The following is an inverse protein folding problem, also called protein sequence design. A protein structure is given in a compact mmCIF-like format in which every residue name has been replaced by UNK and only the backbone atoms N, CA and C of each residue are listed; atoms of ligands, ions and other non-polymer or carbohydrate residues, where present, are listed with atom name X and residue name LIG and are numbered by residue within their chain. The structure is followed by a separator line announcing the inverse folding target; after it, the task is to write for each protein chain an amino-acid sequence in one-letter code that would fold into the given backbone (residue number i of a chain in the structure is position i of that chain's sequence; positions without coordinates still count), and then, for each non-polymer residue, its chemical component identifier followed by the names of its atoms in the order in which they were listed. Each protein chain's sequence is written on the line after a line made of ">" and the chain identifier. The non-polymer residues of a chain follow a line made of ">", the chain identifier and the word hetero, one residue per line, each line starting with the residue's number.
data_IF_350534956552
#
_entry.id   IF_350534956552
#
_cell.length_a   1.000
_cell.length_b   1.000
_cell.length_c   1.000
_cell.angle_alpha   90.00
_cell.angle_beta   90.00
_cell.angle_gamma   90.00
#
_symmetry.space_group_name_H-M   'P 1'
#
loop_
_entity.id
_entity.type
_entity.pdbx_description
1 polymer ?
#
# COMPACT_ATOMS: atom_id res chain seq x y z
N UNK A 1 3.93 23.41 -57.15
CA UNK A 1 4.41 22.17 -56.22
C UNK A 1 4.32 22.76 -55.11
N UNK A 2 2.93 22.10 -54.63
CA UNK A 2 2.72 22.58 -53.14
C UNK A 2 3.46 21.28 -52.28
N UNK A 3 3.58 21.11 -51.25
CA UNK A 3 4.08 20.53 -50.49
C UNK A 3 3.26 20.85 -49.15
N UNK A 4 2.82 19.59 -48.75
CA UNK A 4 1.74 18.78 -48.33
C UNK A 4 2.36 18.65 -46.95
N UNK A 5 2.22 19.47 -46.11
CA UNK A 5 2.92 19.14 -44.84
C UNK A 5 0.80 18.39 -43.82
N UNK A 6 1.83 16.72 -43.42
CA UNK A 6 1.26 15.88 -43.00
C UNK A 6 0.87 16.37 -41.38
N UNK A 7 -0.11 16.77 -40.74
CA UNK A 7 -0.49 17.14 -39.39
C UNK A 7 -0.94 15.77 -39.01
N UNK A 8 -0.11 15.37 -38.32
CA UNK A 8 -0.58 14.36 -36.73
C UNK A 8 -1.12 14.41 -36.25
N UNK A 9 -2.51 13.73 -35.56
CA UNK A 9 -3.57 14.66 -34.60
C UNK A 9 -2.48 13.85 -33.28
N UNK A 10 -2.73 15.09 -32.35
CA UNK A 10 -2.39 15.26 -31.19
C UNK A 10 -3.69 14.74 -30.18
N UNK A 11 -4.09 13.38 -30.44
CA UNK A 11 -5.04 12.79 -29.63
C UNK A 11 -4.83 11.06 -29.02
N UNK A 12 -3.64 10.68 -28.42
CA UNK A 12 -3.39 9.42 -27.30
C UNK A 12 -2.93 9.59 -26.56
N UNK A 13 -2.91 10.17 -25.61
CA UNK A 13 -2.48 10.55 -24.60
C UNK A 13 -3.17 11.16 -23.18
N UNK A 14 -4.82 11.15 -23.29
CA UNK A 14 -5.56 10.70 -21.98
C UNK A 14 -6.67 10.34 -21.94
N UNK A 15 -6.31 9.28 -21.75
CA UNK A 15 -7.50 7.87 -21.52
C UNK A 15 -6.59 7.20 -20.37
N UNK A 16 -6.23 7.44 -18.94
CA UNK A 16 -6.22 6.83 -17.78
C UNK A 16 -6.30 7.00 -16.63
N UNK A 17 -7.23 7.47 -16.39
CA UNK A 17 -7.47 8.45 -15.47
C UNK A 17 -9.35 8.76 -15.38
N UNK A 18 -10.07 7.96 -15.67
CA UNK A 18 -11.59 7.86 -16.02
C UNK A 18 -11.93 6.54 -15.67
N UNK A 19 -11.97 5.75 -14.74
CA UNK A 19 -12.57 4.46 -14.47
C UNK A 19 -12.84 3.81 -12.61
N UNK A 20 -13.06 5.53 -11.80
CA UNK A 20 -13.13 4.94 -10.54
C UNK A 20 -14.62 6.01 -10.06
N UNK A 21 -15.43 6.07 -10.62
CA UNK A 21 -17.08 6.10 -10.67
C UNK A 21 -18.31 5.45 -11.31
N UNK A 22 -18.56 4.81 -10.60
CA UNK A 22 -20.08 4.01 -10.98
C UNK A 22 -19.51 2.66 -11.05
N UNK A 23 -19.45 2.10 -9.88
CA UNK A 23 -19.92 -0.06 -9.52
C UNK A 23 -20.48 0.04 -9.11
N UNK A 24 -21.87 -0.72 -9.11
CA UNK A 24 -22.73 -0.44 -7.83
C UNK A 24 -22.39 -1.83 -6.81
N UNK A 25 -22.40 -1.63 -5.70
CA UNK A 25 -22.78 -2.40 -4.74
C UNK A 25 -23.24 -3.61 -5.53
N UNK A 26 -22.22 -4.98 -5.53
CA UNK A 26 -22.50 -6.07 -5.47
C UNK A 26 -21.64 -7.24 -5.17
N UNK A 27 -22.26 -7.87 -3.72
CA UNK A 27 -22.13 -8.89 -3.03
C UNK A 27 -20.81 -9.32 -3.55
N UNK A 28 -19.98 -9.20 -3.21
CA UNK A 28 -18.31 -10.15 -3.03
C UNK A 28 -18.59 -10.73 -2.42
N UNK A 29 -18.56 -12.07 -1.56
CA UNK A 29 -18.74 -12.67 -0.72
C UNK A 29 -16.82 -12.83 -0.38
N UNK A 30 -17.16 -12.61 0.90
CA UNK A 30 -15.59 -13.57 2.07
C UNK A 30 -14.72 -14.31 1.05
N UNK A 31 -13.55 -13.36 0.24
CA UNK A 31 -12.35 -14.52 0.45
C UNK A 31 -11.51 -13.51 1.57
N UNK A 32 -11.07 -14.84 2.93
CA UNK A 32 -10.21 -14.32 3.46
C UNK A 32 -9.24 -13.70 4.29
N UNK A 33 -10.00 -12.42 5.01
CA UNK A 33 -9.15 -11.18 5.48
C UNK A 33 -8.91 -11.89 6.83
N UNK A 34 -8.59 -13.14 7.14
CA UNK A 34 -8.28 -14.20 8.09
C UNK A 34 -7.29 -14.21 9.07
N UNK A 35 -5.80 -13.09 8.29
CA UNK A 35 -4.53 -13.31 8.80
C UNK A 35 -4.20 -11.69 9.39
N UNK A 36 -4.67 -11.15 8.44
CA UNK A 36 -4.30 -9.44 8.80
C UNK A 36 -4.47 -9.30 10.41
N UNK A 37 -5.66 -9.97 11.15
CA UNK A 37 -6.03 -9.49 12.58
C UNK A 37 -5.30 -10.23 13.41
N UNK A 38 -4.26 -11.09 13.14
CA UNK A 38 -3.56 -11.74 14.45
C UNK A 38 -2.51 -10.74 14.40
N UNK A 39 -1.91 -10.00 13.71
CA UNK A 39 -1.09 -9.10 13.73
C UNK A 39 -0.85 -8.14 14.37
N UNK A 40 -2.14 -7.52 13.83
CA UNK A 40 -2.45 -5.90 14.00
C UNK A 40 -2.79 -6.31 15.74
N UNK A 41 -3.14 -7.20 16.37
CA UNK A 41 -3.40 -7.53 17.76
C UNK A 41 -2.12 -7.75 18.65
N UNK A 42 -1.27 -8.49 17.72
CA UNK A 42 -0.22 -8.56 18.74
C UNK A 42 0.52 -7.43 18.67
N UNK A 43 1.07 -6.59 17.97
CA UNK A 43 1.96 -5.64 17.50
C UNK A 43 1.02 -4.64 17.99
N UNK A 44 -0.47 -4.44 18.45
CA UNK A 44 -0.85 -3.27 19.44
C UNK A 44 -0.55 -3.64 20.91
N UNK A 45 -0.55 -5.32 20.88
CA UNK A 45 -0.63 -5.85 22.08
C UNK A 45 0.62 -5.50 22.99
N UNK A 46 2.23 -5.42 21.80
CA UNK A 46 3.70 -5.22 22.36
C UNK A 46 3.70 -3.71 22.58
N UNK A 47 3.56 -3.08 21.14
CA UNK A 47 2.81 -1.55 21.70
C UNK A 47 2.74 -1.12 23.12
N UNK A 48 1.57 -1.89 23.50
CA UNK A 48 1.07 -1.38 25.17
C UNK A 48 1.86 -2.05 26.05
N UNK A 49 2.81 -3.14 25.71
CA UNK A 49 4.29 -3.76 26.77
C UNK A 49 5.02 -2.83 26.55
N UNK A 50 5.39 -1.95 25.61
CA UNK A 50 7.16 -1.61 25.29
C UNK A 50 6.25 -0.04 26.12
N UNK A 51 5.09 0.52 26.34
CA UNK A 51 5.00 1.62 26.68
C UNK A 51 4.78 1.63 28.00
N UNK A 52 4.36 0.29 28.72
CA UNK A 52 4.60 0.14 30.24
C UNK A 52 6.16 -0.40 30.77
N UNK A 53 6.87 -0.55 29.98
CA UNK A 53 8.42 -0.74 30.25
C UNK A 53 9.08 1.17 29.98
N UNK A 54 8.80 1.93 29.07
CA UNK A 54 8.79 2.93 29.01
C UNK A 54 8.45 3.90 30.14
N UNK A 55 7.99 3.88 30.90
CA UNK A 55 7.05 4.23 31.93
C UNK A 55 8.45 5.09 32.97
N UNK A 56 8.85 6.24 33.10
CA UNK A 56 9.16 6.64 34.15
C UNK A 56 8.51 6.58 35.20
N UNK A 57 9.20 5.92 36.86
CA UNK A 57 8.70 5.70 37.79
C UNK A 57 7.80 6.45 38.80
N UNK A 58 6.83 6.91 38.02
CA UNK A 58 5.63 7.82 38.61
C UNK A 58 4.18 7.20 38.54
N UNK A 59 3.80 6.53 39.32
CA UNK A 59 2.22 5.76 39.41
C UNK A 59 1.37 6.88 38.29
N UNK A 60 1.19 6.12 36.91
CA UNK A 60 0.39 7.20 36.35
C UNK A 60 -0.97 7.01 36.67
N UNK A 61 -1.77 7.91 36.74
CA UNK A 61 -3.37 7.38 37.27
C UNK A 61 -4.27 6.99 35.78
N UNK A 62 -4.14 5.24 35.74
CA UNK A 62 -4.76 4.84 34.73
C UNK A 62 -6.50 5.57 34.50
N UNK A 63 -6.46 5.80 33.63
CA UNK A 63 -7.53 6.50 33.10
C UNK A 63 -8.67 5.45 32.94
N UNK A 64 -9.53 4.94 34.07
CA UNK A 64 -10.36 3.26 33.73
C UNK A 64 -11.68 3.85 32.25
N UNK A 65 -11.93 5.17 32.07
CA UNK A 65 -12.84 5.25 30.69
C UNK A 65 -11.64 5.18 29.54
N UNK A 66 -10.71 5.99 29.53
CA UNK A 66 -9.69 5.73 28.29
C UNK A 66 -9.18 4.42 27.83
N UNK A 67 -8.79 3.07 29.26
CA UNK A 67 -8.88 1.80 28.36
C UNK A 67 -9.68 1.18 28.50
N UNK A 68 -11.00 1.57 28.96
CA UNK A 68 -12.02 0.63 28.46
C UNK A 68 -12.68 0.89 27.07
N UNK A 69 -12.44 2.26 26.43
CA UNK A 69 -12.38 2.65 25.03
C UNK A 69 -11.38 1.84 24.18
N UNK A 70 -10.22 2.25 24.82
CA UNK A 70 -9.40 1.42 23.76
C UNK A 70 -9.45 -0.18 23.70
N UNK A 71 -9.63 -0.56 24.59
CA UNK A 71 -10.21 -2.37 24.54
C UNK A 71 -11.28 -2.35 23.98
N UNK A 72 -12.29 -1.85 23.80
CA UNK A 72 -13.24 -2.10 22.61
C UNK A 72 -13.14 -1.55 21.24
N UNK A 73 -12.01 -0.43 21.23
CA UNK A 73 -11.21 -0.32 19.92
C UNK A 73 -10.85 -1.79 19.58
N UNK A 74 -9.98 -2.10 20.33
CA UNK A 74 -8.81 -3.51 20.13
C UNK A 74 -9.87 -4.56 18.98
N UNK A 75 -10.95 -4.73 20.32
CA UNK A 75 -11.91 -5.90 20.27
C UNK A 75 -12.58 -5.74 18.52
N UNK A 76 -12.34 -4.53 18.14
CA UNK A 76 -13.29 -4.10 16.57
C UNK A 76 -11.68 -4.66 15.51
N UNK A 77 -11.12 -4.83 15.84
CA UNK A 77 -10.08 -5.38 15.02
C UNK A 77 -9.95 -6.74 13.64
N UNK A 78 -10.99 -7.44 14.09
CA UNK A 78 -11.57 -8.43 13.63
C UNK A 78 -12.82 -8.63 12.83
N UNK A 79 -13.82 -7.74 13.07
CA UNK A 79 -14.85 -6.84 12.83
C UNK A 79 -14.86 -5.85 11.46
N UNK A 80 -16.12 -5.54 10.99
CA UNK A 80 -16.30 -4.69 10.17
C UNK A 80 -15.29 -3.16 10.02
N UNK A 81 -14.85 -2.71 9.46
CA UNK A 81 -13.98 -1.49 8.78
C UNK A 81 -14.46 -0.19 9.38
N UNK A 82 -15.87 -0.28 9.16
CA UNK A 82 -16.51 0.47 9.22
C UNK A 82 -16.86 1.20 10.73
N UNK A 83 -17.31 -0.15 11.58
CA UNK A 83 -17.42 0.19 12.93
C UNK A 83 -16.27 0.38 13.78
N UNK A 84 -14.74 -0.31 13.57
CA UNK A 84 -13.52 0.39 13.31
C UNK A 84 -13.19 1.72 13.63
N UNK A 85 -13.38 1.98 12.37
CA UNK A 85 -13.05 3.73 12.14
C UNK A 85 -14.18 4.63 13.59
N UNK A 86 -15.69 4.08 13.59
CA UNK A 86 -16.57 4.41 14.19
C UNK A 86 -15.57 4.80 15.98
N UNK A 87 -15.18 3.71 16.01
CA UNK A 87 -14.65 3.10 17.34
C UNK A 87 -13.19 4.05 17.61
N UNK A 88 -12.33 4.34 16.84
CA UNK A 88 -10.89 4.98 16.39
C UNK A 88 -11.17 6.25 16.41
N UNK A 89 -12.38 6.61 15.75
CA UNK A 89 -12.69 8.38 16.00
C UNK A 89 -13.33 8.95 16.88
N UNK A 90 -13.77 8.00 17.48
CA UNK A 90 -14.48 8.25 18.85
C UNK A 90 -13.34 8.53 20.27
N UNK A 91 -12.54 7.68 19.62
CA UNK A 91 -12.00 7.31 20.76
C UNK A 91 -10.52 8.64 20.96
N UNK A 92 -10.23 9.13 19.65
CA UNK A 92 -9.62 10.04 19.32
C UNK A 92 -10.11 11.18 19.93
N UNK A 93 -11.14 11.67 19.52
CA UNK A 93 -11.89 12.90 19.94
C UNK A 93 -12.27 13.00 21.42
N UNK A 94 -12.39 11.76 22.10
CA UNK A 94 -12.63 11.92 23.36
C UNK A 94 -11.07 11.74 24.53
N UNK A 95 -10.31 11.28 24.18
CA UNK A 95 -8.56 10.90 24.41
C UNK A 95 -7.30 11.45 23.62
N UNK A 96 -7.39 13.00 23.25
CA UNK A 96 -6.87 13.74 21.82
C UNK A 96 -5.23 13.53 22.92
N UNK A 97 -4.97 13.39 24.56
CA UNK A 97 -3.47 13.39 24.62
C UNK A 97 -3.10 12.11 25.10
N UNK A 98 -3.80 11.21 24.38
CA UNK A 98 -3.45 9.35 24.96
C UNK A 98 -2.56 8.43 24.52
N UNK A 99 -1.58 7.97 24.92
CA UNK A 99 -0.48 7.17 24.40
C UNK A 99 -0.63 6.32 23.75
N UNK A 100 -2.01 5.81 23.44
CA UNK A 100 -2.77 4.65 22.37
C UNK A 100 -2.59 5.74 21.05
N UNK A 101 -2.74 6.95 20.95
CA UNK A 101 -3.11 7.30 19.84
C UNK A 101 -2.29 7.07 18.17
N UNK A 102 -1.05 6.51 18.49
CA UNK A 102 -0.27 6.03 17.76
C UNK A 102 -0.55 5.40 17.02
N UNK A 103 -0.97 3.79 17.76
CA UNK A 103 -1.69 2.81 17.35
C UNK A 103 -3.26 2.77 16.78
N UNK A 104 -3.88 3.67 17.20
CA UNK A 104 -5.44 4.13 17.04
C UNK A 104 -4.96 4.82 15.72
N UNK A 105 -4.56 5.80 15.32
CA UNK A 105 -3.73 6.01 14.11
C UNK A 105 -3.94 5.79 13.02
N UNK A 106 -2.79 4.49 13.36
CA UNK A 106 -2.40 3.39 12.35
C UNK A 106 -3.34 2.33 11.75
N UNK A 107 -4.17 1.99 12.95
CA UNK A 107 -5.17 1.20 12.53
C UNK A 107 -6.32 2.08 11.58
N UNK A 108 -6.40 3.32 11.89
CA UNK A 108 -7.42 4.15 11.71
C UNK A 108 -7.01 4.36 9.79
N UNK A 109 -5.59 4.16 9.21
CA UNK A 109 -5.22 4.55 8.09
C UNK A 109 -5.42 2.99 7.25
N UNK A 110 -5.19 2.03 7.98
CA UNK A 110 -4.96 0.96 7.28
C UNK A 110 -6.86 0.59 7.13
N UNK A 111 -7.71 0.99 7.75
CA UNK A 111 -9.29 0.50 7.89
C UNK A 111 -9.88 1.68 7.11
N UNK A 112 -9.73 3.05 6.59
CA UNK A 112 -9.84 3.97 5.90
C UNK A 112 -9.13 3.63 4.09
N UNK A 113 -8.30 2.85 4.16
CA UNK A 113 -7.73 2.49 3.24
C UNK A 113 -8.95 1.47 2.39
N UNK A 114 -9.31 0.82 3.30
CA UNK A 114 -10.00 -0.71 3.18
C UNK A 114 -11.49 0.11 2.93
N UNK A 115 -11.97 0.82 3.02
CA UNK A 115 -13.42 1.60 2.86
C UNK A 115 -13.20 2.33 1.49
N UNK A 116 -11.92 2.81 0.93
CA UNK A 116 -11.72 3.53 -0.10
C UNK A 116 -11.97 4.91 0.62
N UNK A 117 -11.82 5.47 1.51
CA UNK A 117 -11.64 7.03 2.22
C UNK A 117 -10.30 7.75 2.17
N UNK A 118 -9.64 8.03 0.83
CA UNK A 118 -8.75 8.22 0.89
C UNK A 118 -7.99 9.26 1.39
N UNK A 119 -8.70 10.40 1.71
CA UNK A 119 -8.64 11.38 2.20
C UNK A 119 -8.33 11.69 4.07
N UNK A 120 -9.06 10.60 4.49
CA UNK A 120 -9.22 10.28 5.95
C UNK A 120 -7.93 9.18 6.08
N UNK A 121 -7.62 8.85 4.98
CA UNK A 121 -6.57 7.69 4.96
C UNK A 121 -5.29 8.49 5.21
N UNK A 122 -4.66 9.78 4.80
CA UNK A 122 -3.53 10.42 4.24
C UNK A 122 -3.49 11.19 5.51
N UNK A 123 -5.17 11.68 5.94
CA UNK A 123 -4.54 12.38 7.59
C UNK A 123 -4.81 11.84 8.94
N UNK A 124 -4.93 10.53 8.74
CA UNK A 124 -4.95 9.65 9.66
C UNK A 124 -3.68 9.09 9.64
N UNK A 125 -2.96 8.51 8.84
CA UNK A 125 -1.33 8.14 8.18
C UNK A 125 -0.79 9.44 8.56
N UNK A 126 -0.67 10.39 8.70
CA UNK A 126 0.22 11.39 8.63
C UNK A 126 0.29 11.55 10.15
N UNK A 127 -1.03 11.83 11.10
CA UNK A 127 -1.11 11.57 12.12
C UNK A 127 -0.44 10.54 12.81
N UNK A 128 -0.59 9.30 12.49
CA UNK A 128 0.22 8.18 13.11
C UNK A 128 1.72 8.58 13.02
N UNK A 129 2.12 8.48 11.53
CA UNK A 129 3.79 8.83 11.43
C UNK A 129 4.60 10.35 12.66
N UNK A 130 3.05 11.46 12.81
CA UNK A 130 3.49 12.56 13.40
C UNK A 130 3.88 12.00 14.96
N UNK A 131 3.31 11.05 15.30
CA UNK A 131 3.03 10.85 16.60
C UNK A 131 3.99 9.64 17.11
N UNK A 132 4.21 8.46 15.96
CA UNK A 132 5.45 7.39 16.04
C UNK A 132 6.52 7.57 14.63
N UNK A 133 6.99 8.05 14.57
CA UNK A 133 8.31 8.59 13.62
C UNK A 133 8.60 7.06 13.22
N UNK A 134 8.69 5.68 13.93
CA UNK A 134 9.34 4.74 13.36
C UNK A 134 7.90 3.47 13.00
N UNK A 135 7.21 4.20 12.87
CA UNK A 135 6.11 3.08 12.26
C UNK A 135 5.87 3.17 10.39
N UNK A 136 6.75 2.09 10.69
CA UNK A 136 6.98 1.41 9.35
C UNK A 136 5.76 0.93 8.18
N UNK A 137 4.81 0.09 9.29
CA UNK A 137 3.54 -0.65 8.54
C UNK A 137 2.57 0.70 7.77
N UNK A 138 2.37 2.27 8.52
CA UNK A 138 1.94 3.02 7.85
C UNK A 138 2.54 3.39 6.48
N UNK A 139 4.00 4.10 7.09
CA UNK A 139 5.10 4.38 6.03
C UNK A 139 5.24 3.21 4.68
N UNK A 140 5.19 2.29 4.72
CA UNK A 140 4.63 1.09 3.44
C UNK A 140 2.96 1.66 3.24
N UNK A 141 2.21 1.87 3.54
CA UNK A 141 1.02 1.98 2.98
C UNK A 141 1.08 3.07 2.19
N UNK A 142 1.23 4.06 3.19
CA UNK A 142 1.37 5.76 2.56
C UNK A 142 2.16 5.56 1.35
N UNK A 143 3.58 5.08 1.46
CA UNK A 143 4.28 5.31 -0.03
C UNK A 143 3.95 4.32 -1.26
N UNK A 144 3.18 3.34 -0.95
CA UNK A 144 2.29 2.75 -2.45
C UNK A 144 1.07 3.66 -2.73
N UNK A 145 0.46 4.11 -1.77
CA UNK A 145 -1.34 4.60 -1.76
C UNK A 145 -0.50 6.23 -2.21
N UNK A 146 0.26 6.96 -1.95
CA UNK A 146 0.95 8.43 -2.58
C UNK A 146 1.29 8.34 -4.27
N UNK A 147 1.85 7.33 -4.06
CA UNK A 147 2.76 6.84 -5.55
C UNK A 147 1.59 6.21 -6.60
N UNK A 148 0.46 5.70 -6.03
CA UNK A 148 -0.50 5.41 -7.17
C UNK A 148 -1.46 6.66 -6.98
N UNK A 149 -1.43 7.87 -6.54
CA UNK A 149 -2.57 8.42 -6.62
C UNK A 149 -2.17 10.13 -6.99
N UNK A 150 -0.52 10.27 -7.32
CA UNK A 150 -0.14 11.91 -7.30
C UNK A 150 0.85 11.28 -8.55
N UNK A 151 0.91 12.42 -9.44
CA UNK A 151 1.90 12.26 -10.60
C UNK A 151 3.09 13.42 -10.59
N UNK A 152 3.71 13.49 -10.85
CA UNK A 152 5.08 14.07 -10.92
C UNK A 152 4.80 15.75 -11.30
N UNK A 153 3.60 15.84 -12.24
CA UNK A 153 3.19 17.03 -12.92
C UNK A 153 2.19 17.88 -12.10
N UNK A 154 2.08 17.50 -11.18
CA UNK A 154 0.71 18.52 -10.20
C UNK A 154 1.26 18.99 -9.02
N UNK A 155 0.58 20.54 -8.70
CA UNK A 155 1.33 20.97 -7.46
C UNK A 155 1.68 20.10 -6.50
N UNK A 156 2.53 20.34 -5.72
CA UNK A 156 3.64 19.79 -4.73
C UNK A 156 3.86 17.99 -5.33
N UNK A 157 3.27 17.51 -6.41
CA UNK A 157 3.37 16.04 -6.77
C UNK A 157 5.10 15.22 -7.10
N UNK A 158 5.60 16.12 -7.28
CA UNK A 158 7.03 15.88 -6.73
C UNK A 158 7.75 15.79 -5.18
N UNK A 159 7.25 16.62 -4.95
CA UNK A 159 7.40 16.38 -3.06
C UNK A 159 6.93 15.32 -2.56
N UNK A 160 5.57 15.26 -2.85
CA UNK A 160 4.71 14.00 -2.37
C UNK A 160 5.36 12.65 -2.91
N UNK A 161 5.84 12.30 -4.08
CA UNK A 161 6.71 11.34 -4.55
C UNK A 161 8.18 11.34 -3.32
N UNK A 162 8.74 12.23 -3.69
CA UNK A 162 9.75 12.42 -2.70
C UNK A 162 9.76 11.61 -1.32
N UNK A 163 8.44 12.25 -0.79
CA UNK A 163 8.42 11.85 0.85
C UNK A 163 7.70 10.42 0.73
N UNK A 164 6.74 9.60 -0.35
CA UNK A 164 6.16 8.35 -0.35
C UNK A 164 7.70 7.66 -0.52
N UNK A 165 8.63 7.93 -1.38
CA UNK A 165 10.03 7.51 -2.23
C UNK A 165 10.84 6.80 -0.39
N UNK A 166 10.50 8.58 0.16
CA UNK A 166 11.65 7.94 1.72
C UNK A 166 10.82 6.99 2.76
N UNK A 167 9.23 7.22 2.74
CA UNK A 167 8.73 6.70 3.28
C UNK A 167 8.83 4.72 3.39
N UNK A 168 9.02 4.71 1.85
CA UNK A 168 9.22 3.33 1.07
C UNK A 168 10.88 2.36 2.06
N UNK A 169 11.57 3.19 1.47
CA UNK A 169 12.44 3.28 2.21
C UNK A 169 12.83 2.87 3.87
N UNK A 170 12.35 3.62 4.60
CA UNK A 170 12.23 3.72 5.71
C UNK A 170 11.50 2.60 6.34
N UNK A 171 10.36 2.48 5.31
CA UNK A 171 9.69 0.94 5.61
C UNK A 171 10.75 -0.27 5.70
N UNK A 172 11.30 -0.34 4.12
CA UNK A 172 12.02 -1.51 3.59
C UNK A 172 13.46 -2.00 4.97
N UNK A 173 13.72 -0.54 5.57
CA UNK A 173 14.97 -0.47 6.36
C UNK A 173 14.39 -1.46 7.87
N UNK A 174 13.04 -0.91 8.46
CA UNK A 174 12.56 -0.96 9.86
C UNK A 174 12.23 -2.87 9.55
N UNK A 175 11.02 -2.77 8.92
CA UNK A 175 10.09 -4.32 9.15
C UNK A 175 11.14 -5.31 9.25
N UNK A 176 11.99 -5.49 8.28
CA UNK A 176 13.30 -6.67 8.67
C UNK A 176 13.15 -6.90 10.22
N UNK A 177 14.18 -5.98 11.22
CA UNK A 177 14.27 -5.79 12.55
C UNK A 177 13.23 -5.67 12.93
N UNK A 178 12.02 -5.51 13.06
CA UNK A 178 10.77 -5.52 13.79
C UNK A 178 10.85 -7.19 14.69
N UNK A 179 10.77 -6.97 16.33
CA UNK A 179 10.59 -8.32 17.14
C UNK A 179 9.15 -8.62 16.75
N UNK A 180 9.20 -10.19 17.06
CA UNK A 180 7.95 -10.85 16.73
C UNK A 180 7.45 -11.07 17.97
N UNK A 181 6.04 -10.83 18.14
CA UNK A 181 5.25 -10.79 19.20
C UNK A 181 5.10 -12.42 19.60
N UNK A 182 5.35 -12.44 20.97
CA UNK A 182 4.94 -13.88 21.55
C UNK A 182 3.75 -14.89 21.26
N UNK A 183 2.86 -13.82 20.94
CA UNK A 183 1.37 -14.62 20.96
C UNK A 183 1.20 -15.06 19.26
N UNK A 184 2.31 -14.85 18.36
CA UNK A 184 2.31 -14.93 16.99
C UNK A 184 3.65 -16.31 16.42
N UNK A 185 2.80 -16.94 16.14
CA UNK A 185 3.59 -17.96 15.25
C UNK A 185 5.04 -17.38 13.89
N UNK A 186 5.52 -18.00 13.80
CA UNK A 186 6.99 -17.54 12.64
C UNK A 186 6.15 -17.30 11.60
N UNK A 187 5.69 -18.36 10.93
CA UNK A 187 5.28 -17.97 9.45
C UNK A 187 4.28 -17.22 9.68
N UNK A 188 3.35 -16.76 10.33
CA UNK A 188 2.07 -15.41 10.17
C UNK A 188 2.56 -14.90 10.36
N UNK A 189 4.40 -14.45 11.40
CA UNK A 189 4.71 -13.08 11.64
C UNK A 189 5.60 -12.65 10.16
N UNK A 190 6.22 -13.91 9.81
CA UNK A 190 7.34 -13.47 8.30
C UNK A 190 6.09 -13.13 7.35
N UNK A 191 4.76 -13.51 7.01
CA UNK A 191 3.54 -13.20 5.89
C UNK A 191 3.50 -11.81 5.94
N UNK A 192 3.33 -11.66 7.41
CA UNK A 192 2.77 -10.01 7.43
C UNK A 192 3.63 -9.14 7.11
N UNK A 193 5.08 -9.61 7.95
CA UNK A 193 6.24 -8.54 7.40
C UNK A 193 6.39 -8.14 5.76
N UNK A 194 6.50 -10.17 4.94
CA UNK A 194 6.56 -9.93 3.89
C UNK A 194 5.12 -8.88 2.81
N UNK A 195 4.08 -8.79 3.49
CA UNK A 195 2.77 -8.11 3.27
C UNK A 195 3.04 -7.03 3.11
N UNK A 196 3.84 -6.03 4.25
CA UNK A 196 4.23 -5.05 4.44
C UNK A 196 5.34 -4.43 3.80
N UNK A 197 6.54 -4.98 3.49
CA UNK A 197 7.31 -5.27 2.25
C UNK A 197 7.11 -4.65 1.14
N UNK A 198 6.15 -5.72 0.69
CA UNK A 198 5.47 -5.59 -0.77
C UNK A 198 4.62 -4.36 -1.27
N UNK A 199 4.16 -3.70 0.13
CA UNK A 199 3.59 -2.00 -0.12
C UNK A 199 4.45 -1.52 -0.97
N UNK A 200 5.75 -1.36 0.09
CA UNK A 200 6.90 -0.64 0.03
C UNK A 200 7.41 -0.65 -1.22
N UNK A 201 7.83 -1.86 -2.04
CA UNK A 201 8.34 -2.00 -3.08
C UNK A 201 7.39 -1.47 -4.46
N UNK A 202 6.26 -1.63 -4.12
CA UNK A 202 5.30 -1.50 -5.06
C UNK A 202 5.21 0.23 -5.39
N UNK A 203 5.03 1.03 -4.14
CA UNK A 203 5.22 1.98 -3.92
C UNK A 203 6.68 2.77 -4.67
N UNK A 204 7.63 2.29 -4.85
CA UNK A 204 9.07 2.50 -5.11
C UNK A 204 9.11 2.25 -6.87
N UNK A 205 8.36 1.27 -6.96
CA UNK A 205 8.42 0.35 -8.19
C UNK A 205 7.55 1.19 -9.33
N UNK A 206 6.67 2.06 -8.93
CA UNK A 206 5.74 3.09 -9.74
C UNK A 206 6.53 4.68 -9.91
N UNK A 207 6.81 4.94 -8.66
CA UNK A 207 7.98 5.93 -8.45
C UNK A 207 9.14 5.88 -9.80
N UNK A 208 9.11 4.68 -9.62
CA UNK A 208 11.09 4.27 -10.65
C UNK A 208 10.37 4.59 -11.91
N UNK A 209 8.87 3.99 -12.10
CA UNK A 209 8.28 4.19 -13.71
C UNK A 209 8.16 5.69 -14.36
N UNK A 210 7.75 6.61 -13.21
CA UNK A 210 7.46 7.83 -13.07
C UNK A 210 9.03 8.20 -13.77
N UNK A 211 9.89 8.11 -12.99
CA UNK A 211 11.13 8.77 -13.10
C UNK A 211 12.07 8.16 -14.52
N UNK A 212 10.94 6.83 -15.20
CA UNK A 212 11.64 6.61 -16.30
C UNK A 212 13.01 5.56 -16.22
N UNK A 213 13.43 5.30 -14.83
CA UNK A 213 14.53 4.31 -13.77
C UNK A 213 13.22 2.66 -14.44
N UNK A 214 13.49 2.29 -16.00
CA UNK A 214 12.57 0.73 -15.74
C UNK A 214 13.44 -0.38 -15.50
N UNK A 215 14.90 -0.52 -14.96
CA UNK A 215 15.03 -1.34 -14.85
C UNK A 215 15.11 -1.54 -13.12
N UNK A 216 15.18 -0.47 -12.04
CA UNK A 216 15.02 -0.09 -10.89
C UNK A 216 13.81 -0.36 -10.67
N UNK A 217 12.28 -0.14 -11.67
CA UNK A 217 10.98 -0.68 -11.27
C UNK A 217 10.82 -2.14 -11.41
N UNK A 218 11.51 -2.68 -12.32
CA UNK A 218 11.54 -4.23 -12.55
C UNK A 218 11.91 -5.16 -11.47
N UNK A 219 12.60 -4.50 -10.36
CA UNK A 219 13.58 -4.75 -9.39
C UNK A 219 12.61 -4.62 -8.25
N UNK A 220 12.08 -3.43 -8.01
CA UNK A 220 10.71 -3.77 -7.12
C UNK A 220 9.45 -3.62 -7.19
N UNK A 221 9.06 -3.91 -7.97
CA UNK A 221 7.79 -4.96 -8.82
C UNK A 221 8.21 -6.30 -9.16
N UNK A 222 9.21 -6.42 -8.83
CA UNK A 222 9.31 -7.96 -8.68
C UNK A 222 9.36 -8.69 -7.17
N UNK A 223 9.56 -7.64 -6.66
CA UNK A 223 9.90 -7.97 -5.07
C UNK A 223 8.66 -7.71 -4.16
N UNK A 224 7.49 -6.68 -4.82
CA UNK A 224 6.45 -6.85 -4.91
C UNK A 224 5.58 -7.72 -4.67
N UNK A 225 5.60 -8.21 -6.21
CA UNK A 225 4.89 -9.19 -6.74
C UNK A 225 5.52 -10.71 -5.66
N UNK A 226 6.53 -11.03 -5.59
CA UNK A 226 7.44 -12.06 -4.95
C UNK A 226 6.61 -12.36 -3.78
N UNK A 227 7.22 -11.03 -2.45
CA UNK A 227 6.86 -10.92 -1.20
C UNK A 227 5.27 -11.01 -0.60
N UNK A 228 4.76 -10.19 -1.45
CA UNK A 228 2.88 -10.43 -1.50
C UNK A 228 2.13 -11.75 -1.17
N UNK A 229 1.45 -11.88 0.00
CA UNK A 229 0.76 -13.22 0.00
C UNK A 229 -0.28 -13.14 -0.97
N UNK A 230 -0.81 -11.89 -1.41
CA UNK A 230 -2.15 -12.44 -2.65
C UNK A 230 -1.08 -11.40 -3.36
N UNK A 231 -0.45 -11.08 -4.57
CA UNK A 231 -0.48 -10.00 -4.62
C UNK A 231 -0.65 -9.14 -5.69
N UNK A 232 -1.36 -7.67 -5.87
CA UNK A 232 -2.11 -7.35 -6.54
C UNK A 232 -1.64 -6.89 -8.60
N UNK A 233 -2.94 -7.30 -8.20
CA UNK A 233 -3.04 -7.72 -10.16
C UNK A 233 -2.65 -6.12 -11.14
N UNK A 234 -2.55 -5.43 -10.34
CA UNK A 234 -1.70 -4.02 -10.86
C UNK A 234 -0.55 -3.96 -10.52
N UNK A 235 -0.02 -4.51 -9.56
CA UNK A 235 1.64 -4.48 -9.19
C UNK A 235 2.05 -5.68 -10.28
N UNK A 236 1.64 -6.82 -10.84
CA UNK A 236 1.88 -7.68 -12.18
C UNK A 236 1.77 -6.49 -13.57
N UNK A 237 0.14 -5.97 -13.67
CA UNK A 237 0.83 -4.64 -14.51
C UNK A 237 1.67 -3.83 -14.85
N UNK A 238 2.22 -3.19 -13.26
CA UNK A 238 2.91 -2.41 -13.88
C UNK A 238 4.47 -2.98 -13.64
N UNK A 239 4.62 -4.34 -13.49
CA UNK A 239 6.28 -4.81 -13.75
C UNK A 239 6.15 -5.34 -15.06
N UNK A 240 4.81 -5.70 -15.55
CA UNK A 240 4.90 -6.20 -17.61
C UNK A 240 5.23 -4.56 -18.00
N UNK A 241 4.52 -3.61 -17.67
CA UNK A 241 5.17 -2.32 -18.24
C UNK A 241 6.21 -1.94 -18.20
N UNK A 242 6.90 -1.95 -16.73
CA UNK A 242 8.34 -1.87 -16.40
C UNK A 242 9.35 -2.48 -17.93
N UNK A 243 9.30 -4.02 -17.40
CA UNK A 243 9.25 -5.08 -18.04
C UNK A 243 9.88 -4.39 -20.04
N UNK A 244 8.72 -4.24 -20.05
CA UNK A 244 8.59 -3.53 -21.89
C UNK A 244 9.54 -3.10 -21.99
N UNK A 245 9.42 -1.36 -20.96
CA UNK A 245 10.35 -0.21 -21.52
C UNK A 245 11.79 -0.67 -21.74
N UNK A 246 12.25 -1.69 -20.73
CA UNK A 246 13.68 -2.07 -20.09
C UNK A 246 13.67 -3.27 -21.30
N UNK A 247 12.70 -3.60 -21.90
CA UNK A 247 12.80 -4.44 -23.53
C UNK A 247 13.17 -6.03 -23.11
N UNK A 248 12.05 -6.00 -21.75
CA UNK A 248 12.31 -7.92 -21.77
C UNK A 248 11.09 -8.49 -21.81
N UNK A 249 10.61 -8.52 -23.11
CA UNK A 249 9.83 -8.91 -23.81
C UNK A 249 8.95 -10.23 -23.25
N UNK A 250 9.49 -11.44 -23.21
CA UNK A 250 9.13 -12.47 -22.37
C UNK A 250 8.67 -12.16 -21.28
N UNK A 251 9.52 -11.92 -19.96
CA UNK A 251 9.15 -11.05 -18.79
C UNK A 251 7.68 -10.43 -18.61
N UNK A 252 7.57 -9.54 -19.46
CA UNK A 252 6.46 -8.59 -19.57
C UNK A 252 5.19 -10.12 -20.25
N UNK A 253 5.20 -11.03 -20.95
CA UNK A 253 4.26 -11.59 -21.00
C UNK A 253 3.93 -12.23 -19.79
N UNK A 254 4.97 -12.87 -19.03
CA UNK A 254 4.80 -13.59 -17.81
C UNK A 254 3.60 -12.53 -16.94
N UNK A 255 3.99 -11.47 -16.60
CA UNK A 255 4.18 -10.59 -15.43
C UNK A 255 2.69 -10.25 -16.39
N UNK A 256 1.89 -9.65 -17.43
CA UNK A 256 1.05 -9.21 -17.76
C UNK A 256 -0.06 -10.52 -18.06
N UNK A 257 0.53 -11.79 -17.79
CA UNK A 257 -0.36 -12.70 -18.25
C UNK A 257 -0.84 -13.50 -16.95
N UNK A 258 -0.35 -13.48 -15.40
CA UNK A 258 -0.49 -13.00 -14.16
C UNK A 258 -1.23 -12.23 -13.91
N UNK A 259 -1.07 -10.81 -14.24
CA UNK A 259 -2.39 -9.94 -14.05
C UNK A 259 -3.83 -10.32 -14.85
N UNK A 260 -3.71 -11.07 -16.03
CA UNK A 260 -4.97 -11.21 -16.56
C UNK A 260 -5.21 -12.28 -16.30
N UNK A 261 -5.39 -12.88 -14.91
CA UNK A 261 -5.69 -14.43 -14.24
C UNK A 261 -6.65 -13.93 -13.57
N UNK A 262 -7.06 -12.47 -13.32
CA UNK A 262 -8.45 -11.93 -12.08
C UNK A 262 -8.29 -10.45 -11.91
N UNK A 263 -9.33 -10.05 -11.76
CA UNK A 263 -9.51 -8.26 -11.82
C UNK A 263 -9.75 -7.78 -12.71
N UNK A 264 -9.80 -6.29 -12.66
CA UNK A 264 -10.56 -5.40 -13.23
C UNK A 264 -9.42 -5.22 -14.20
N UNK A 265 -8.30 -5.41 -14.74
CA UNK A 265 -7.23 -5.21 -15.50
C UNK A 265 -7.31 -6.50 -16.25
N UNK A 266 -8.20 -7.39 -16.13
CA UNK A 266 -7.60 -8.72 -16.79
C UNK A 266 -8.09 -8.53 -18.41
N UNK A 267 -8.55 -7.48 -18.72
CA UNK A 267 -8.91 -8.03 -20.75
C UNK A 267 -7.66 -6.86 -20.74
N UNK A 268 -7.39 -5.72 -20.15
CA UNK A 268 -6.17 -5.03 -20.56
C UNK A 268 -4.99 -5.64 -20.71
N UNK A 269 -4.49 -6.58 -19.49
CA UNK A 269 -3.53 -7.71 -19.20
C UNK A 269 -3.59 -7.85 -20.34
N UNK A 270 -4.31 -9.05 -21.00
CA UNK A 270 -4.40 -9.78 -22.00
C UNK A 270 -4.14 -8.82 -23.06
N UNK A 271 -4.65 -7.83 -23.18
CA UNK A 271 -4.33 -7.33 -24.95
C UNK A 271 -2.60 -6.70 -24.54
N UNK A 272 -1.58 -6.45 -23.74
CA UNK A 272 -0.55 -6.26 -23.23
C UNK A 272 0.31 -7.67 -23.75
N UNK A 273 -0.41 -8.33 -23.04
CA UNK A 273 0.60 -9.73 -23.27
C UNK A 273 0.63 -9.85 -24.59
N UNK A 274 -0.91 -9.99 -25.26
CA UNK A 274 -0.40 -10.20 -26.89
C UNK A 274 0.66 -9.14 -27.85
N UNK A 275 0.19 -7.77 -27.30
CA UNK A 275 1.80 -6.98 -27.92
C UNK A 275 2.91 -7.34 -27.26
N UNK A 276 3.37 -7.57 -26.10
CA UNK A 276 4.49 -8.52 -25.57
C UNK A 276 5.15 -9.21 -26.13
N UNK A 277 4.02 -10.42 -26.83
CA UNK A 277 4.36 -11.42 -27.47
C UNK A 277 5.08 -11.11 -28.84
N UNK A 278 4.21 -10.42 -29.93
CA UNK A 278 5.00 -9.44 -31.03
C UNK A 278 6.18 -8.84 -30.51
N UNK A 279 6.39 -7.86 -29.91
CA UNK A 279 7.52 -7.08 -29.36
C UNK A 279 8.88 -8.36 -29.13
N UNK A 280 8.38 -9.55 -28.24
CA UNK A 280 9.50 -10.41 -28.14
C UNK A 280 9.73 -11.03 -29.86
N UNK A 281 8.87 -11.34 -30.66
CA UNK A 281 9.52 -11.77 -31.53
C UNK A 281 10.21 -11.27 -32.61
N UNK A 282 9.69 -9.76 -32.74
CA UNK A 282 10.18 -8.78 -33.83
C UNK A 282 11.20 -7.82 -33.36
N UNK A 283 11.67 -7.48 -31.87
CA UNK A 283 12.72 -6.77 -31.54
C UNK A 283 13.87 -7.82 -30.39
N UNK A 284 14.85 -6.90 -30.31
CA UNK A 284 16.01 -7.92 -29.56
C UNK A 284 15.43 -7.39 -28.04
N UNK A 285 14.73 -8.79 -27.68
CA UNK A 285 14.78 -9.07 -26.08
C UNK A 285 16.10 -9.12 -25.35
N UNK A 286 16.37 -8.70 -24.39
CA UNK A 286 17.09 -8.63 -23.29
C UNK A 286 16.74 -9.86 -22.14
#
# INVERSE_FOLDING_TARGET
>A
MTAKVFRWPASLLAFALAIFLTAGISSAQNASVGSESGLDRSMQQNAVKENELMRPNGKVKVNKAEEAAYKAFLASQNGDPAARIQLGEEFAGKFPASQYLPGVYGVLTSSYFATGNTDKMFTAGSKAIQLDPQNADVMALLAMAISRRVKPTTPDGAQQLQTAETYAHRAIEIIPTMAKPDTVDDATFEKAKNDKLALAHSGLGLIDIDNKKFEDARTELAQAVQLASSPDPVDYYLLGNADVQANYYNDAVAAYGKCADSGPLAVQCKARAESAKHDAATKISR
#
